data_IF_510068602037
#
_entry.id   IF_510068602037
#
_cell.length_a   1.000
_cell.length_b   1.000
_cell.length_c   1.000
_cell.angle_alpha   90.00
_cell.angle_beta   90.00
_cell.angle_gamma   90.00
#
_symmetry.space_group_name_H-M   'P 1'
#
loop_
_entity.id
_entity.type
_entity.pdbx_description
1 polymer ?
#
# COMPACT_ATOMS: atom_id res chain seq x y z
N UNK A 1 10.79 5.81 -20.29
CA UNK A 1 9.20 6.33 -19.10
C UNK A 1 10.64 6.51 -18.31
N UNK A 2 10.18 7.37 -17.71
CA UNK A 2 10.56 8.29 -16.48
C UNK A 2 9.88 7.87 -15.11
N UNK A 3 10.66 6.29 -14.94
CA UNK A 3 10.07 5.76 -13.86
C UNK A 3 10.87 6.26 -12.15
N UNK A 4 10.70 7.30 -11.56
CA UNK A 4 10.86 7.66 -10.30
C UNK A 4 10.28 6.65 -9.10
N UNK A 5 11.61 5.61 -9.25
CA UNK A 5 11.26 4.77 -8.18
C UNK A 5 12.15 5.19 -6.88
N UNK A 6 11.71 5.44 -6.08
CA UNK A 6 12.18 5.74 -4.66
C UNK A 6 11.91 4.58 -3.46
N UNK A 7 12.98 3.78 -3.61
CA UNK A 7 11.99 2.73 -2.23
C UNK A 7 11.57 3.50 -0.94
N UNK A 8 12.03 4.27 -0.56
CA UNK A 8 12.73 4.48 1.09
C UNK A 8 10.94 5.31 1.02
N UNK A 9 10.69 5.82 0.23
CA UNK A 9 9.17 6.51 -0.64
C UNK A 9 8.13 5.32 -0.08
N UNK A 10 8.05 4.06 -0.35
CA UNK A 10 7.39 3.00 -0.38
C UNK A 10 7.37 2.61 0.91
N UNK A 11 8.64 2.50 1.30
CA UNK A 11 8.59 1.89 3.03
C UNK A 11 7.85 2.48 3.80
N UNK A 12 8.02 4.04 4.13
CA UNK A 12 7.58 5.23 4.62
C UNK A 12 5.61 5.00 4.03
N UNK A 13 5.53 4.72 2.89
CA UNK A 13 4.03 4.70 2.74
C UNK A 13 3.94 3.55 3.30
N UNK A 14 4.20 2.28 3.14
CA UNK A 14 3.82 0.59 4.14
C UNK A 14 3.74 1.23 5.72
N UNK A 15 4.46 1.96 6.19
CA UNK A 15 5.25 2.15 7.58
C UNK A 15 3.71 3.02 8.04
N UNK A 16 3.31 3.89 7.60
CA UNK A 16 2.41 4.99 7.48
C UNK A 16 0.88 4.36 7.40
N UNK A 17 0.56 3.80 6.39
CA UNK A 17 -0.69 2.84 5.82
C UNK A 17 -0.58 1.63 7.07
N UNK A 18 0.38 0.79 7.32
CA UNK A 18 0.43 -0.10 8.69
C UNK A 18 0.07 0.62 9.95
N UNK A 19 0.63 1.98 10.58
CA UNK A 19 -0.07 2.19 12.04
C UNK A 19 -1.09 2.65 11.46
N UNK A 20 -1.63 3.37 10.23
CA UNK A 20 -3.12 3.43 10.61
C UNK A 20 -4.12 2.68 10.68
N UNK A 21 -4.16 1.28 10.04
CA UNK A 21 -5.07 0.15 9.95
C UNK A 21 -4.35 -0.85 11.15
N UNK A 22 -3.38 -0.41 12.15
CA UNK A 22 -3.13 -1.50 13.90
C UNK A 22 -1.75 -2.41 13.74
N UNK A 23 -1.57 -2.72 11.79
CA UNK A 23 -0.57 -3.49 11.58
C UNK A 23 0.90 -3.02 12.20
N UNK A 24 0.86 -1.77 12.71
CA UNK A 24 2.38 -0.99 12.71
C UNK A 24 2.66 -1.50 14.04
N UNK A 25 3.59 -1.20 14.88
CA UNK A 25 4.26 -1.12 16.01
C UNK A 25 3.14 -1.07 17.32
N UNK A 26 2.19 -0.54 17.51
CA UNK A 26 1.11 -0.42 18.27
C UNK A 26 0.41 -1.52 18.55
N UNK A 27 0.05 -2.13 17.54
CA UNK A 27 -1.26 -2.78 17.45
C UNK A 27 -2.50 -2.25 16.99
N UNK A 28 -3.15 -0.97 17.64
CA UNK A 28 -3.92 -0.48 17.77
C UNK A 28 -3.63 0.77 16.42
N UNK A 29 -5.24 1.00 15.05
CA UNK A 29 -4.83 2.07 14.53
C UNK A 29 -6.27 2.52 14.16
N UNK A 30 -6.53 3.77 13.83
CA UNK A 30 -7.13 4.39 13.44
C UNK A 30 -8.89 3.65 13.45
N UNK A 31 -8.81 2.35 12.47
CA UNK A 31 -10.34 1.91 12.57
C UNK A 31 -10.60 1.54 13.97
N UNK A 32 -9.65 0.61 14.55
CA UNK A 32 -10.01 0.24 16.07
C UNK A 32 -10.47 1.45 16.90
N UNK A 33 -10.11 2.61 17.14
CA UNK A 33 -10.77 3.88 17.78
C UNK A 33 -12.29 3.83 16.77
N UNK A 34 -12.26 3.78 15.79
CA UNK A 34 -13.25 3.85 14.99
C UNK A 34 -14.74 3.04 15.03
N UNK A 35 -13.97 2.19 15.47
CA UNK A 35 -14.86 0.52 16.32
C UNK A 35 -15.31 1.04 17.36
N UNK A 36 -14.06 0.77 18.35
CA UNK A 36 -14.26 1.26 19.87
C UNK A 36 -15.53 2.89 20.31
N UNK A 37 -15.25 4.17 19.14
CA UNK A 37 -16.36 4.53 19.02
C UNK A 37 -17.42 4.52 19.06
N UNK A 38 -17.97 3.38 17.99
CA UNK A 38 -19.56 2.71 17.52
C UNK A 38 -19.83 2.06 18.77
N UNK A 39 -18.96 1.46 19.33
CA UNK A 39 -19.48 0.60 20.70
C UNK A 39 -19.51 1.40 21.91
N UNK A 40 -19.23 2.54 22.13
CA UNK A 40 -19.71 3.33 23.20
C UNK A 40 -21.02 4.17 22.76
N UNK A 41 -21.11 4.20 21.32
CA UNK A 41 -22.58 5.01 20.86
C UNK A 41 -23.48 4.01 21.12
N UNK A 42 -23.57 2.56 20.83
CA UNK A 42 -24.24 1.95 20.75
C UNK A 42 -24.93 1.74 22.59
N UNK A 43 -23.83 1.65 23.72
CA UNK A 43 -23.96 1.46 24.75
C UNK A 43 -24.72 2.68 25.75
N UNK A 44 -24.47 3.94 25.05
CA UNK A 44 -25.13 5.21 25.36
C UNK A 44 -26.50 4.88 24.93
N UNK A 45 -26.53 4.41 23.95
CA UNK A 45 -28.44 4.23 23.15
C UNK A 45 -28.51 3.18 24.13
N UNK A 46 -28.33 2.27 24.52
CA UNK A 46 -28.67 1.10 25.50
C UNK A 46 -29.46 1.72 26.93
N UNK A 47 -28.24 2.18 27.50
CA UNK A 47 -28.55 3.35 28.99
C UNK A 47 -29.45 4.02 28.70
N UNK A 48 -29.11 5.12 27.69
CA UNK A 48 -31.04 5.80 27.67
C UNK A 48 -31.89 5.00 27.64
N UNK A 49 -32.25 4.37 26.45
CA UNK A 49 -33.42 3.29 26.86
C UNK A 49 -33.59 2.76 28.10
N UNK A 50 -32.77 2.05 28.73
CA UNK A 50 -32.75 1.89 30.10
C UNK A 50 -33.46 2.23 31.18
N UNK A 51 -32.62 3.91 31.08
CA UNK A 51 -32.95 5.09 32.26
C UNK A 51 -33.93 5.93 32.30
N UNK A 52 -33.99 6.27 30.97
CA UNK A 52 -35.20 7.20 30.37
C UNK A 52 -36.63 6.72 30.69
N UNK A 53 -37.39 6.51 31.91
CA UNK A 53 -38.04 6.51 32.77
C UNK A 53 -39.52 7.13 31.90
N UNK A 54 -39.19 9.04 31.70
CA UNK A 54 -40.28 9.53 31.34
C UNK A 54 -40.29 9.33 29.69
N UNK A 55 -39.78 8.95 28.79
CA UNK A 55 -39.46 8.52 27.08
C UNK A 55 -39.20 10.12 26.81
N UNK A 56 -38.67 11.26 27.70
CA UNK A 56 -38.28 12.31 27.16
C UNK A 56 -36.69 12.59 26.24
N UNK A 57 -36.00 11.63 26.62
CA UNK A 57 -34.84 11.70 25.92
C UNK A 57 -34.77 10.30 24.66
N UNK A 58 -34.44 11.08 23.83
CA UNK A 58 -34.40 10.03 22.28
C UNK A 58 -33.16 10.35 21.39
N UNK A 59 -32.29 8.98 21.81
CA UNK A 59 -30.66 8.74 20.95
C UNK A 59 -31.02 8.05 20.19
N UNK A 60 -30.65 7.59 18.91
CA UNK A 60 -30.45 6.32 17.76
C UNK A 60 -29.10 6.47 17.50
N UNK A 61 -28.05 4.97 17.22
CA UNK A 61 -27.19 5.36 16.34
C UNK A 61 -27.26 4.17 15.34
N UNK A 62 -27.16 4.40 14.41
CA UNK A 62 -26.91 3.56 13.08
C UNK A 62 -25.00 3.21 13.23
N UNK A 63 -25.07 2.01 13.38
CA UNK A 63 -23.77 1.19 13.28
C UNK A 63 -22.86 1.03 12.08
N UNK A 64 -21.56 1.71 11.90
CA UNK A 64 -20.65 1.65 10.61
C UNK A 64 -20.03 1.23 10.91
N UNK A 65 -19.25 0.14 11.43
CA UNK A 65 -18.15 -0.87 12.12
C UNK A 65 -18.43 -1.53 11.03
N UNK A 66 -19.24 -2.26 9.80
CA UNK A 66 -18.84 -2.87 8.42
C UNK A 66 -18.06 -2.21 7.57
N UNK A 67 -18.66 -0.33 7.57
CA UNK A 67 -17.93 0.37 6.89
C UNK A 67 -16.45 0.10 6.71
N UNK A 68 -15.88 0.41 8.57
CA UNK A 68 -14.82 0.51 8.93
C UNK A 68 -14.33 -0.87 8.84
N UNK A 69 -14.59 -1.63 8.74
CA UNK A 69 -13.94 -2.83 8.04
C UNK A 69 -13.92 -3.04 6.85
N UNK A 70 -14.41 -2.46 5.80
CA UNK A 70 -13.89 -2.61 4.52
C UNK A 70 -13.17 -1.56 3.90
N UNK A 71 -12.78 0.11 4.89
CA UNK A 71 -12.00 0.69 4.82
C UNK A 71 -10.62 -0.62 5.27
N UNK A 72 -11.05 -1.07 6.06
CA UNK A 72 -9.24 -1.53 6.81
C UNK A 72 -8.89 -2.92 5.95
N UNK A 73 -9.91 -3.67 5.29
CA UNK A 73 -9.77 -4.54 3.91
C UNK A 73 -9.18 -3.64 2.87
N UNK A 74 -9.46 -2.67 2.86
CA UNK A 74 -9.14 -1.91 1.16
C UNK A 74 -7.51 -1.11 1.75
N UNK A 75 -7.27 -0.96 3.05
CA UNK A 75 -6.00 -0.28 2.94
C UNK A 75 -5.19 -1.56 3.29
N UNK A 76 -5.36 -2.65 3.87
CA UNK A 76 -4.41 -3.83 4.11
C UNK A 76 -4.02 -4.01 2.47
N UNK A 77 -5.25 -4.30 1.35
CA UNK A 77 -4.32 -4.79 0.00
C UNK A 77 -3.71 -3.57 -0.25
N UNK A 78 -3.99 -2.02 -0.06
CA UNK A 78 -2.76 -0.83 -0.14
C UNK A 78 -1.33 -0.81 0.65
N UNK A 79 -1.36 -2.08 1.57
CA UNK A 79 0.05 -2.18 2.47
C UNK A 79 0.56 -3.01 2.12
N UNK A 80 -0.40 -4.00 1.45
CA UNK A 80 0.40 -5.35 0.80
C UNK A 80 1.19 -4.89 -0.51
N UNK A 81 0.43 -3.86 -1.41
CA UNK A 81 0.91 -3.93 -2.37
C UNK A 81 2.28 -2.75 -1.97
N UNK A 82 2.38 -1.89 -1.29
CA UNK A 82 3.26 -0.85 -0.85
C UNK A 82 4.53 -2.00 -0.93
N UNK A 83 4.65 -3.01 -0.48
CA UNK A 83 5.63 -4.04 -0.06
C UNK A 83 6.32 -5.24 -1.02
N UNK A 84 5.49 -4.36 -2.37
CA UNK A 84 5.78 -5.45 -3.43
C UNK A 84 6.35 -4.98 -4.93
N UNK A 85 6.40 -3.32 -4.61
CA UNK A 85 6.33 -2.39 -5.42
C UNK A 85 8.01 -2.56 -6.06
N UNK A 86 8.90 -2.98 -4.92
CA UNK A 86 10.25 -2.79 -5.56
C UNK A 86 10.25 -4.20 -6.42
N UNK A 87 9.51 -5.18 -5.90
CA UNK A 87 10.15 -6.75 -6.71
C UNK A 87 9.28 -6.33 -8.36
N UNK A 88 8.63 -5.42 -8.14
CA UNK A 88 8.08 -5.66 -9.15
C UNK A 88 8.72 -4.28 -10.56
N UNK A 89 9.25 -3.42 -9.78
CA UNK A 89 10.08 -2.58 -10.41
C UNK A 89 11.23 -3.41 -11.14
N UNK A 90 12.35 -4.18 -10.39
CA UNK A 90 13.04 -4.89 -10.62
C UNK A 90 12.66 -5.76 -11.65
N UNK A 91 12.00 -6.68 -11.86
CA UNK A 91 11.25 -7.63 -12.58
C UNK A 91 10.73 -7.53 -13.68
N UNK A 92 10.23 -6.21 -14.05
CA UNK A 92 9.57 -5.85 -15.20
C UNK A 92 10.01 -4.06 -15.76
N UNK A 93 11.04 -3.72 -15.09
CA UNK A 93 11.48 -2.58 -15.47
C UNK A 93 13.36 -2.96 -15.79
N UNK A 94 13.96 -2.97 -14.37
CA UNK A 94 15.51 -3.12 -13.99
C UNK A 94 15.99 -4.39 -14.79
N UNK A 95 15.39 -5.66 -14.63
CA UNK A 95 15.78 -6.87 -15.53
C UNK A 95 15.86 -6.82 -16.88
N UNK A 96 14.73 -6.51 -17.09
CA UNK A 96 14.73 -6.46 -19.19
C UNK A 96 15.58 -5.59 -19.48
N UNK A 97 15.82 -4.35 -18.90
CA UNK A 97 16.68 -3.36 -19.54
C UNK A 97 17.97 -3.62 -19.28
N UNK A 98 18.83 -4.14 -18.19
CA UNK A 98 19.78 -4.98 -18.33
C UNK A 98 20.34 -5.96 -19.18
N UNK A 99 19.33 -6.83 -19.63
CA UNK A 99 19.61 -8.06 -20.70
C UNK A 99 19.38 -7.27 -22.16
N UNK A 100 19.06 -6.24 -22.29
CA UNK A 100 18.60 -5.56 -23.40
C UNK A 100 20.24 -4.80 -23.86
N UNK A 101 20.20 -4.28 -22.79
CA UNK A 101 21.89 -3.27 -22.68
C UNK A 101 22.74 -4.51 -22.68
N UNK A 102 23.00 -5.38 -22.41
CA UNK A 102 24.23 -6.89 -22.64
C UNK A 102 24.03 -7.33 -24.10
N UNK A 103 22.70 -7.72 -24.17
CA UNK A 103 22.60 -7.60 -25.87
C UNK A 103 23.35 -6.69 -26.78
N UNK A 104 22.84 -6.00 -26.68
CA UNK A 104 23.72 -4.62 -27.26
C UNK A 104 24.93 -4.09 -27.33
N UNK A 105 25.71 -4.41 -26.01
CA UNK A 105 27.31 -4.51 -25.76
C UNK A 105 28.14 -5.62 -26.83
N UNK A 106 27.47 -7.21 -26.65
CA UNK A 106 27.49 -8.54 -27.01
C UNK A 106 27.54 -8.16 -29.00
N UNK A 107 26.51 -7.43 -29.24
CA UNK A 107 26.52 -6.99 -30.86
C UNK A 107 27.64 -5.73 -31.17
N UNK A 108 27.51 -4.77 -30.22
CA UNK A 108 28.82 -3.99 -30.52
C UNK A 108 30.27 -4.58 -30.30
N UNK A 109 30.55 -5.47 -29.39
CA UNK A 109 31.55 -6.12 -29.79
C UNK A 109 31.83 -6.73 -30.62
N UNK A 110 31.22 -7.74 -31.05
CA UNK A 110 31.22 -8.72 -32.06
C UNK A 110 30.85 -8.16 -33.61
N UNK A 111 30.66 -6.78 -33.45
CA UNK A 111 30.65 -5.88 -34.62
C UNK A 111 32.08 -4.98 -34.59
N UNK A 112 33.01 -5.54 -34.03
CA UNK A 112 34.02 -5.13 -33.79
C UNK A 112 35.25 -4.99 -34.72
N UNK A 113 36.05 -3.93 -35.32
CA UNK A 113 36.64 -3.73 -36.62
C UNK A 113 37.29 -4.74 -36.64
N UNK A 114 38.03 -5.66 -36.13
CA UNK A 114 38.64 -7.14 -36.71
C UNK A 114 38.34 -7.87 -37.80
N UNK A 115 37.19 -7.38 -38.39
CA UNK A 115 37.04 -8.08 -39.47
C UNK A 115 36.84 -7.42 -40.61
N UNK A 116 37.24 -6.10 -40.81
CA UNK A 116 36.85 -5.21 -41.11
C UNK A 116 39.07 -4.95 -42.42
N UNK A 117 39.17 -5.78 -43.32
CA UNK A 117 40.27 -5.58 -43.64
C UNK A 117 39.91 -4.47 -45.02
N UNK A 118 40.55 -3.33 -45.00
CA UNK A 118 40.79 -2.75 -45.98
C UNK A 118 41.80 -2.69 -47.20
N UNK A 119 40.77 -3.16 -48.37
CA UNK A 119 41.97 -2.59 -49.14
C UNK A 119 42.35 -1.34 -49.72
N UNK A 120 43.73 -1.28 -49.09
CA UNK A 120 44.41 -0.12 -49.21
C UNK A 120 46.10 -0.70 -49.60
N UNK A 121 46.20 -0.74 -51.33
CA UNK A 121 47.69 -1.35 -51.20
C UNK A 121 47.56 -0.79 -52.56
#
# INVERSE_FOLDING_TARGET
MDVKYVPSDWEKMRDGIGDLIGLGRWGKGMIDDLKDLSDNLEDAESDIAKYDSDGVISFHHTSQKSKYQGLYEDFEVLHSFTGKVGDIVDRRIDHPFYEEIDAFVETMRDATISKYTTKNR
#
